data_IF_800931198360
#
_entry.id   IF_800931198360
#
_cell.length_a   1.000
_cell.length_b   1.000
_cell.length_c   1.000
_cell.angle_alpha   90.00
_cell.angle_beta   90.00
_cell.angle_gamma   90.00
#
_symmetry.space_group_name_H-M   'P 1'
#
loop_
_entity.id
_entity.type
_entity.pdbx_description
1 polymer ?
#
# COMPACT_ATOMS: atom_id res chain seq x y z
N UNK A 1 25.88 -8.99 2.71
CA UNK A 1 25.64 -7.60 2.01
C UNK A 1 25.49 -7.13 2.49
N UNK A 2 25.55 -5.75 2.81
CA UNK A 2 24.58 -5.30 3.82
C UNK A 2 23.38 -4.18 3.21
N UNK A 3 22.44 -4.77 3.96
CA UNK A 3 20.67 -4.56 3.34
C UNK A 3 20.47 -2.80 3.91
N UNK A 4 20.62 -1.70 2.61
CA UNK A 4 20.01 -0.47 3.42
C UNK A 4 18.78 -0.73 4.58
N UNK A 5 18.99 0.09 5.53
CA UNK A 5 18.19 0.22 6.42
C UNK A 5 16.68 0.07 6.43
N UNK A 6 15.77 -1.11 6.11
CA UNK A 6 14.47 -1.15 5.93
C UNK A 6 13.95 -1.96 4.90
N UNK A 7 15.29 -2.50 4.71
CA UNK A 7 15.32 -3.71 3.35
C UNK A 7 15.55 -5.33 3.98
N UNK A 8 14.80 -6.32 3.35
CA UNK A 8 15.08 -7.79 4.09
C UNK A 8 15.97 -8.79 2.51
N UNK A 9 16.34 -9.46 3.18
CA UNK A 9 17.12 -10.78 2.07
C UNK A 9 15.71 -11.78 1.88
N UNK A 10 14.92 -11.49 0.77
CA UNK A 10 13.98 -12.29 0.22
C UNK A 10 12.87 -12.47 1.15
N UNK A 11 12.04 -13.64 0.76
CA UNK A 11 10.56 -13.42 1.74
C UNK A 11 11.09 -14.30 3.19
N UNK A 12 12.04 -14.93 2.95
CA UNK A 12 12.49 -15.81 4.42
C UNK A 12 12.75 -13.98 5.30
N UNK A 13 13.25 -13.27 4.81
CA UNK A 13 13.53 -11.87 5.19
C UNK A 13 12.50 -11.44 5.48
N UNK A 14 11.69 -11.23 5.08
CA UNK A 14 10.10 -10.52 5.41
C UNK A 14 9.71 -11.48 6.24
N UNK A 15 9.41 -12.59 6.61
CA UNK A 15 8.84 -13.85 7.57
C UNK A 15 9.41 -13.61 8.84
N UNK A 16 10.97 -12.96 8.83
CA UNK A 16 11.66 -13.25 10.24
C UNK A 16 11.37 -12.15 10.83
N UNK A 17 11.48 -10.76 9.85
CA UNK A 17 11.03 -9.68 10.22
C UNK A 17 9.71 -9.67 10.86
N UNK A 18 8.81 -9.98 10.37
CA UNK A 18 7.07 -9.71 10.63
C UNK A 18 7.41 -10.75 12.34
N UNK A 19 7.90 -11.91 12.13
CA UNK A 19 7.82 -12.77 13.54
C UNK A 19 8.24 -12.16 14.73
N UNK A 20 9.77 -11.53 14.35
CA UNK A 20 10.07 -10.30 15.13
C UNK A 20 9.68 -8.92 15.61
N UNK A 21 8.35 -8.52 14.81
CA UNK A 21 7.94 -7.45 15.16
C UNK A 21 6.89 -7.74 16.31
N UNK A 22 5.95 -8.97 15.80
CA UNK A 22 4.84 -9.10 16.32
C UNK A 22 5.07 -9.33 17.65
N UNK A 23 6.26 -9.56 18.18
CA UNK A 23 7.00 -10.16 19.75
C UNK A 23 7.59 -8.56 20.54
N UNK A 24 7.48 -7.82 19.38
CA UNK A 24 8.65 -6.21 20.56
C UNK A 24 7.69 -5.23 19.97
N UNK A 25 6.48 -5.15 18.97
CA UNK A 25 5.51 -4.04 19.33
C UNK A 25 4.05 -4.38 19.65
N UNK A 26 3.35 -3.71 20.33
CA UNK A 26 2.16 -3.85 20.66
C UNK A 26 1.01 -3.06 19.22
N UNK A 27 0.01 -3.99 19.26
CA UNK A 27 -1.12 -3.89 18.35
C UNK A 27 -1.75 -2.59 18.64
N UNK A 28 -2.23 -1.74 17.80
CA UNK A 28 -2.97 -0.65 17.95
C UNK A 28 -3.17 -0.27 16.72
N UNK A 29 -4.51 0.86 17.06
CA UNK A 29 -5.34 1.82 16.13
C UNK A 29 -5.16 3.09 15.72
N UNK A 30 -5.41 3.60 14.98
CA UNK A 30 -6.82 3.41 14.04
C UNK A 30 -5.78 2.67 12.31
N UNK A 31 -6.35 2.27 11.60
CA UNK A 31 -5.74 1.65 10.17
C UNK A 31 -5.66 2.64 9.41
N UNK A 32 -4.53 2.96 9.11
CA UNK A 32 -4.09 4.32 8.77
C UNK A 32 -3.08 3.81 6.96
N UNK A 33 -3.23 4.18 5.82
CA UNK A 33 -2.57 3.94 4.95
C UNK A 33 -1.82 5.25 4.08
N UNK A 34 -1.99 6.55 4.56
CA UNK A 34 -1.49 7.49 3.87
C UNK A 34 0.16 7.06 4.00
N UNK A 35 0.30 6.96 5.27
CA UNK A 35 1.81 7.13 5.77
C UNK A 35 2.74 5.81 4.70
N UNK A 36 1.94 4.98 4.58
CA UNK A 36 2.56 3.64 3.80
C UNK A 36 2.97 3.83 2.81
N UNK A 37 1.89 4.23 1.51
CA UNK A 37 1.60 4.48 0.69
C UNK A 37 2.92 5.90 0.21
N UNK A 38 2.82 7.18 0.80
CA UNK A 38 3.74 8.37 0.72
C UNK A 38 5.16 7.18 1.35
N UNK A 39 5.33 6.64 1.89
CA UNK A 39 6.73 6.20 2.02
C UNK A 39 7.11 5.43 0.92
N UNK A 40 6.14 4.16 0.24
CA UNK A 40 6.75 3.76 -0.95
C UNK A 40 6.04 4.23 -2.23
N UNK A 41 6.37 5.66 -2.18
CA UNK A 41 5.91 6.67 -3.45
C UNK A 41 7.14 7.51 -3.03
N UNK A 42 7.71 7.53 -2.30
CA UNK A 42 9.06 8.44 -1.77
C UNK A 42 10.41 7.47 -2.67
N UNK A 43 10.54 5.69 -2.11
CA UNK A 43 11.11 5.05 -2.51
C UNK A 43 10.96 5.05 -4.17
N UNK A 44 9.69 4.59 -4.83
CA UNK A 44 10.11 4.91 -6.42
C UNK A 44 10.07 5.68 -6.63
N UNK A 45 10.14 7.26 -6.17
CA UNK A 45 10.45 8.40 -7.15
C UNK A 45 12.10 8.80 -7.00
N UNK A 46 12.62 8.23 -5.75
CA UNK A 46 13.82 8.42 -5.04
C UNK A 46 14.61 7.49 -6.58
N UNK A 47 13.68 6.32 -6.62
CA UNK A 47 14.70 5.01 -7.67
C UNK A 47 15.06 5.79 -9.38
N UNK A 48 13.95 7.23 -9.44
CA UNK A 48 13.80 7.43 -10.76
C UNK A 48 15.32 8.30 -10.84
N UNK A 49 16.17 8.77 -9.79
CA UNK A 49 17.23 9.77 -9.89
C UNK A 49 18.26 8.59 -9.88
N UNK A 50 18.03 7.53 -10.27
CA UNK A 50 19.37 6.95 -9.98
C UNK A 50 19.48 4.94 -11.00
N UNK A 51 18.03 4.62 -10.72
CA UNK A 51 17.57 3.76 -11.27
C UNK A 51 16.33 3.50 -11.74
N UNK A 52 16.33 3.53 -13.33
CA UNK A 52 15.31 4.41 -13.89
C UNK A 52 14.16 2.85 -14.39
N UNK A 53 14.97 1.52 -14.30
CA UNK A 53 14.77 -0.11 -14.78
C UNK A 53 13.38 -0.32 -13.68
N UNK A 54 13.43 0.34 -12.49
CA UNK A 54 12.78 -0.49 -10.92
C UNK A 54 11.26 0.01 -11.23
N UNK A 55 10.82 -1.00 -10.79
CA UNK A 55 9.03 -0.85 -11.01
C UNK A 55 8.90 -1.42 -9.54
N UNK A 56 7.84 -0.71 -8.50
CA UNK A 56 7.73 -1.40 -7.31
C UNK A 56 6.57 -1.72 -7.26
N UNK A 57 6.43 -3.24 -6.56
CA UNK A 57 4.84 -2.91 -6.16
C UNK A 57 4.99 -3.21 -4.42
N UNK A 58 3.67 -2.40 -3.74
CA UNK A 58 3.58 -2.19 -2.22
C UNK A 58 2.68 -3.34 -2.21
N UNK A 59 2.37 -4.48 -1.35
CA UNK A 59 1.41 -4.92 -0.92
C UNK A 59 1.21 -4.68 1.07
N UNK A 60 -0.31 -4.28 1.01
CA UNK A 60 -0.71 -4.14 1.66
C UNK A 60 -1.49 -5.27 2.43
N UNK A 61 -1.53 -5.56 3.57
CA UNK A 61 -2.49 -6.94 4.05
C UNK A 61 -2.87 -6.01 5.61
N UNK A 62 -4.53 -6.29 5.51
CA UNK A 62 -4.75 -5.74 7.26
C UNK A 62 -5.93 -6.53 6.88
N UNK A 63 -6.56 -6.50 8.39
CA UNK A 63 -7.46 -6.78 8.84
C UNK A 63 -9.16 -5.94 9.24
N UNK A 64 -8.87 -4.73 9.34
CA UNK A 64 -9.48 -3.81 9.80
C UNK A 64 -9.93 -3.04 8.72
N UNK A 65 -10.70 -1.67 9.09
CA UNK A 65 -11.37 -0.76 8.70
C UNK A 65 -10.43 0.51 7.93
N UNK A 66 -10.69 1.24 7.26
CA UNK A 66 -9.34 2.34 6.78
C UNK A 66 -9.97 3.74 7.11
N UNK A 67 -9.56 4.33 8.10
CA UNK A 67 -9.62 5.27 8.77
C UNK A 67 -9.44 6.80 7.75
N UNK A 68 -8.51 6.97 7.15
CA UNK A 68 -8.21 8.25 6.38
C UNK A 68 -8.08 7.83 5.10
N UNK A 69 -9.31 7.46 4.82
CA UNK A 69 -9.80 7.71 3.87
C UNK A 69 -9.14 8.84 2.30
N UNK A 70 -9.67 9.54 2.99
CA UNK A 70 -8.58 11.02 1.99
C UNK A 70 -7.48 11.36 1.89
N UNK A 71 -7.00 10.76 3.05
CA UNK A 71 -5.11 11.34 3.00
C UNK A 71 -4.83 10.04 2.10
N UNK A 72 -5.28 8.41 2.45
CA UNK A 72 -5.16 7.48 1.60
C UNK A 72 -5.61 7.81 -0.20
N UNK A 73 -6.59 8.49 -0.76
CA UNK A 73 -6.94 9.18 -1.83
C UNK A 73 -5.56 10.12 -2.08
N UNK A 74 -5.56 11.05 -1.73
CA UNK A 74 -4.39 12.42 -1.73
C UNK A 74 -2.89 11.28 -2.03
N UNK A 75 -2.42 10.16 -1.45
CA UNK A 75 -1.68 9.74 -1.50
C UNK A 75 -1.54 8.82 -2.65
N UNK A 76 -2.40 7.89 -3.11
CA UNK A 76 -2.60 7.30 -4.40
C UNK A 76 -2.61 8.30 -5.78
N UNK A 77 -3.21 8.95 -5.65
CA UNK A 77 -3.42 10.00 -7.09
C UNK A 77 -1.87 10.82 -6.78
N UNK A 78 -1.48 11.41 -6.33
CA UNK A 78 0.09 11.48 -6.23
C UNK A 78 1.22 10.46 -6.52
N UNK A 79 1.04 9.11 -6.31
CA UNK A 79 1.62 8.07 -6.71
C UNK A 79 1.52 7.40 -7.97
N UNK A 80 0.55 8.43 -8.76
CA UNK A 80 -0.31 7.59 -9.52
C UNK A 80 1.09 7.32 -10.85
N UNK A 81 1.94 8.47 -11.28
CA UNK A 81 3.15 9.00 -12.08
C UNK A 81 4.00 8.09 -11.71
N UNK A 82 4.54 7.63 -10.58
CA UNK A 82 5.29 6.92 -10.39
C UNK A 82 5.65 5.34 -10.63
N UNK A 83 6.71 4.77 -10.89
CA UNK A 83 6.60 3.68 -11.22
C UNK A 83 6.16 2.49 -9.89
N UNK A 84 4.87 2.37 -9.48
CA UNK A 84 4.51 1.96 -7.81
C UNK A 84 3.18 1.03 -8.53
N UNK A 85 2.65 -0.05 -7.72
CA UNK A 85 1.29 -0.93 -8.01
C UNK A 85 1.19 -0.98 -6.75
N UNK A 86 0.08 -0.87 -6.16
CA UNK A 86 -0.37 -1.02 -4.87
C UNK A 86 -1.39 -2.42 -4.76
N UNK A 87 -1.17 -3.26 -4.28
CA UNK A 87 -2.07 -4.73 -3.86
C UNK A 87 -2.68 -4.55 -2.41
N UNK A 88 -4.13 -4.31 -2.03
CA UNK A 88 -4.50 -4.36 -0.78
C UNK A 88 -5.26 -5.44 -0.66
N UNK A 89 -4.91 -6.22 0.65
CA UNK A 89 -5.60 -7.66 0.45
C UNK A 89 -5.90 -7.51 2.21
N UNK A 90 -7.46 -7.82 2.07
CA UNK A 90 -8.10 -7.27 3.29
C UNK A 90 -8.63 -9.24 3.68
N UNK A 91 -7.85 -9.25 5.22
CA UNK A 91 -8.40 -10.78 5.64
C UNK A 91 -9.30 -10.40 7.26
N UNK A 92 -9.84 -11.80 7.13
CA UNK A 92 -10.67 -11.88 8.10
C UNK A 92 -11.80 -10.80 7.71
N UNK A 93 -12.79 -10.51 8.78
CA UNK A 93 -14.29 -10.68 8.57
C UNK A 93 -15.13 -8.93 8.72
N UNK A 94 -14.01 -8.00 8.64
CA UNK A 94 -14.21 -6.68 8.78
C UNK A 94 -14.66 -6.11 7.42
N UNK A 95 -15.42 -4.97 7.81
CA UNK A 95 -16.17 -4.40 6.44
C UNK A 95 -15.26 -3.53 5.83
N UNK A 96 -15.14 -3.93 4.14
CA UNK A 96 -13.74 -3.83 3.64
C UNK A 96 -14.94 -2.49 2.46
N UNK A 97 -15.86 -2.14 2.40
CA UNK A 97 -16.51 -1.31 1.60
C UNK A 97 -15.45 -0.06 1.50
N UNK A 98 -15.00 0.40 2.22
CA UNK A 98 -14.25 1.71 2.06
C UNK A 98 -12.68 1.09 0.87
N UNK A 99 -12.95 -0.11 0.95
CA UNK A 99 -11.32 -0.32 -0.01
C UNK A 99 -11.80 -0.74 -0.95
N UNK A 100 -13.18 -1.09 -1.73
CA UNK A 100 -13.75 -1.43 -2.73
C UNK A 100 -13.83 0.33 -3.75
N UNK A 101 -14.04 1.50 -3.02
CA UNK A 101 -13.86 2.43 -3.35
C UNK A 101 -12.13 3.17 -4.12
N UNK A 102 -11.12 2.27 -3.57
CA UNK A 102 -9.95 2.76 -3.39
C UNK A 102 -9.87 1.68 -5.41
N UNK A 103 -10.36 0.86 -5.23
CA UNK A 103 -10.16 0.07 -6.70
C UNK A 103 -11.06 0.55 -7.44
N UNK A 104 -9.96 1.16 -8.91
CA UNK A 104 -10.51 1.68 -9.85
C UNK A 104 -10.95 0.85 -10.98
N UNK A 105 -11.59 -0.50 -10.91
CA UNK A 105 -12.51 -1.03 -11.72
C UNK A 105 -14.06 -0.83 -11.78
N UNK A 106 -14.29 0.07 -10.99
CA UNK A 106 -15.77 0.94 -11.13
C UNK A 106 -15.40 1.97 -12.26
N UNK A 107 -14.36 2.15 -13.11
CA UNK A 107 -14.57 2.79 -13.94
C UNK A 107 -14.54 4.25 -13.70
N UNK A 108 -14.44 4.86 -12.12
CA UNK A 108 -13.71 6.11 -11.66
C UNK A 108 -12.57 6.22 -10.94
N UNK A 109 -11.36 6.98 -12.03
CA UNK A 109 -10.54 7.31 -11.76
C UNK A 109 -10.15 8.17 -9.87
N UNK A 110 -9.52 8.23 -9.37
CA UNK A 110 -9.30 8.41 -8.04
C UNK A 110 -9.22 9.82 -8.60
N UNK A 111 -9.61 10.78 -7.19
CA UNK A 111 -9.91 12.02 -7.15
C UNK A 111 -9.19 12.63 -5.65
N UNK A 112 -8.30 13.64 -5.80
CA UNK A 112 -7.84 14.33 -4.58
C UNK A 112 -8.59 14.80 -4.09
N UNK A 113 -8.27 15.44 -2.94
CA UNK A 113 -9.00 16.80 -2.11
C UNK A 113 -8.82 18.05 -2.51
N UNK A 114 -8.23 18.28 -3.91
CA UNK A 114 -7.81 19.19 -4.96
C UNK A 114 -8.27 19.09 -6.29
N UNK A 115 -8.99 18.38 -6.10
CA UNK A 115 -9.40 17.94 -7.98
C UNK A 115 -8.50 17.45 -8.52
N UNK A 116 -7.24 16.90 -8.23
CA UNK A 116 -6.59 16.31 -9.55
C UNK A 116 -6.74 14.65 -9.23
N UNK A 117 -7.07 14.55 -10.72
CA UNK A 117 -7.22 12.97 -10.64
C UNK A 117 -5.74 11.95 -11.18
N UNK A 118 -6.33 10.83 -10.37
CA UNK A 118 -4.85 10.38 -11.01
C UNK A 118 -4.96 9.98 -12.44
N UNK A 119 -3.23 10.08 -12.94
CA UNK A 119 -3.01 9.09 -14.03
C UNK A 119 -2.99 8.45 -14.59
N UNK A 120 -3.03 6.92 -14.21
CA UNK A 120 -3.06 5.97 -13.83
C UNK A 120 -4.00 5.07 -12.99
N UNK A 121 -4.60 4.03 -13.26
CA UNK A 121 -4.53 3.18 -12.12
C UNK A 121 -3.55 2.52 -11.28
N UNK A 122 -3.46 2.21 -10.39
CA UNK A 122 -2.34 1.71 -9.42
C UNK A 122 -3.04 0.81 -8.27
N UNK A 123 -4.09 0.42 -8.14
CA UNK A 123 -4.48 0.20 -6.77
C UNK A 123 -5.43 -1.18 -7.18
N UNK A 124 -5.26 -2.11 -6.55
CA UNK A 124 -5.99 -3.52 -6.68
C UNK A 124 -6.51 -4.29 -5.37
N UNK A 125 -7.84 -3.92 -4.96
CA UNK A 125 -8.24 -4.55 -3.80
C UNK A 125 -8.74 -6.14 -3.92
N UNK A 126 -8.33 -6.63 -3.35
CA UNK A 126 -9.00 -8.01 -2.84
C UNK A 126 -9.30 -8.62 -1.51
N UNK A 127 -10.04 -8.87 -1.19
CA UNK A 127 -10.88 -9.75 0.21
C UNK A 127 -10.58 -11.14 -0.21
N UNK A 128 -9.39 -11.27 1.10
CA UNK A 128 -9.72 -12.98 0.95
C UNK A 128 -10.19 -13.78 2.00
N UNK A 129 -11.61 -13.64 1.41
CA UNK A 129 -12.37 -14.63 2.32
C UNK A 129 -12.25 -16.33 1.86
N UNK A 130 -11.48 -16.87 2.60
CA UNK A 130 -11.42 -18.81 2.74
C UNK A 130 -10.62 -19.17 1.61
N UNK A 131 -9.95 -19.17 1.68
CA UNK A 131 -8.48 -20.04 -0.04
C UNK A 131 -9.43 -21.40 0.60
N UNK A 132 -10.28 -21.90 0.06
CA UNK A 132 -10.50 -23.46 0.12
C UNK A 132 -9.28 -24.55 -0.45
#
# INVERSE_FOLDING_TARGET
MFLPAGKVDGVEGIMAAYASALNNVSLAGPTLFGQVINTAARIAGQSLSYDRSKYFVLLIITDGVLKDLQETKDALVRASDLPLSILIVGVGGADFTQMEILDADNGRRLESSTDWVATRDIVQFVPMREVH
#
